data_IF_542760491022
#
_entry.id   IF_542760491022
#
_cell.length_a   1.000
_cell.length_b   1.000
_cell.length_c   1.000
_cell.angle_alpha   90.00
_cell.angle_beta   90.00
_cell.angle_gamma   90.00
#
_symmetry.space_group_name_H-M   'P 1'
#
loop_
_entity.id
_entity.type
_entity.pdbx_description
1 polymer ?
#
# COMPACT_ATOMS: atom_id res chain seq x y z
N UNK A 1 -20.68 -23.84 57.13
CA UNK A 1 -21.84 -22.81 58.13
C UNK A 1 -21.12 -21.26 57.25
N UNK A 2 -21.84 -20.61 57.20
CA UNK A 2 -21.92 -18.92 57.66
C UNK A 2 -20.70 -18.43 56.55
N UNK A 3 -21.66 -17.54 55.52
CA UNK A 3 -21.42 -16.66 54.85
C UNK A 3 -21.32 -15.59 56.22
N UNK A 4 -20.61 -14.35 56.05
CA UNK A 4 -21.10 -13.00 56.79
C UNK A 4 -20.16 -12.02 55.85
N UNK A 5 -20.72 -10.73 55.27
CA UNK A 5 -20.11 -9.37 54.96
C UNK A 5 -20.40 -8.98 56.04
N UNK A 6 -19.12 -7.80 55.58
CA UNK A 6 -19.44 -5.95 56.58
C UNK A 6 -18.37 -5.08 55.76
N UNK A 7 -18.88 -4.25 54.83
CA UNK A 7 -19.14 -2.82 55.10
C UNK A 7 -18.50 -2.10 56.50
N UNK A 8 -17.59 -0.84 56.45
CA UNK A 8 -17.74 0.48 55.65
C UNK A 8 -16.56 1.20 55.84
N UNK A 9 -15.71 2.04 55.17
CA UNK A 9 -16.43 3.69 55.33
C UNK A 9 -15.67 4.41 53.95
N UNK A 10 -16.35 5.38 53.39
CA UNK A 10 -16.00 6.48 52.67
C UNK A 10 -15.52 7.71 53.53
N UNK A 11 -14.10 7.97 53.27
CA UNK A 11 -13.56 9.54 53.57
C UNK A 11 -13.11 10.42 52.34
N UNK A 12 -13.99 11.42 52.99
CA UNK A 12 -14.13 13.12 52.06
C UNK A 12 -13.12 13.29 52.18
N UNK A 13 -12.04 13.87 51.35
CA UNK A 13 -10.99 14.96 51.41
C UNK A 13 -11.57 16.19 51.00
N UNK A 14 -11.47 17.56 51.69
CA UNK A 14 -11.87 18.91 50.82
C UNK A 14 -11.27 19.48 50.21
N UNK A 15 -11.60 20.34 49.16
CA UNK A 15 -11.71 20.78 48.06
C UNK A 15 -11.06 22.54 48.73
N UNK A 16 -9.70 22.69 48.51
CA UNK A 16 -9.42 24.11 48.83
C UNK A 16 -9.63 24.76 47.56
N UNK A 17 -10.35 25.95 47.45
CA UNK A 17 -10.74 26.60 46.20
C UNK A 17 -9.74 28.04 46.40
N UNK A 18 -9.00 28.34 45.75
CA UNK A 18 -7.95 29.42 44.75
C UNK A 18 -8.74 30.14 44.12
N UNK A 19 -9.12 31.18 44.59
CA UNK A 19 -9.93 31.97 43.66
C UNK A 19 -9.14 32.61 42.70
N UNK A 20 -8.85 32.36 41.50
CA UNK A 20 -7.85 32.66 40.44
C UNK A 20 -9.35 34.28 39.76
N UNK A 21 -8.95 35.37 39.98
CA UNK A 21 -9.41 36.06 39.24
C UNK A 21 -9.41 36.46 37.42
N UNK A 22 -10.37 35.74 37.15
CA UNK A 22 -10.80 36.04 35.72
C UNK A 22 -10.79 36.88 34.92
N UNK A 23 -9.38 37.36 34.09
CA UNK A 23 -9.15 38.36 33.44
C UNK A 23 -10.69 38.19 32.17
N UNK A 24 -11.38 38.81 31.55
CA UNK A 24 -12.10 38.87 30.40
C UNK A 24 -11.46 38.16 29.34
N UNK A 25 -11.64 37.16 28.55
CA UNK A 25 -11.16 35.78 27.25
C UNK A 25 -11.75 36.50 26.96
N UNK A 26 -10.57 36.89 25.85
CA UNK A 26 -11.07 37.19 24.46
C UNK A 26 -11.90 35.92 23.47
N UNK A 27 -12.49 36.65 22.80
CA UNK A 27 -13.42 35.39 22.38
C UNK A 27 -12.02 34.51 21.44
N UNK A 28 -12.17 33.06 21.36
CA UNK A 28 -11.47 32.22 21.08
C UNK A 28 -12.34 32.10 19.89
N UNK A 29 -12.37 32.05 18.71
CA UNK A 29 -12.27 32.07 17.92
C UNK A 29 -12.63 30.35 17.85
N UNK A 30 -13.55 30.26 17.27
CA UNK A 30 -14.65 28.76 17.27
C UNK A 30 -13.63 27.78 16.60
N UNK A 31 -12.82 26.56 16.81
CA UNK A 31 -11.76 25.81 15.95
C UNK A 31 -12.86 25.57 15.08
N UNK A 32 -12.84 25.24 13.54
CA UNK A 32 -13.96 24.97 12.81
C UNK A 32 -13.80 23.60 12.86
N UNK A 33 -14.90 23.06 13.34
CA UNK A 33 -15.39 21.76 13.33
C UNK A 33 -15.49 21.65 12.20
N UNK A 34 -14.98 20.54 11.43
CA UNK A 34 -14.44 20.01 10.77
C UNK A 34 -15.57 19.28 10.69
N UNK A 35 -16.56 18.75 9.62
CA UNK A 35 -17.58 18.14 9.51
C UNK A 35 -16.96 16.58 8.96
N UNK A 36 -16.93 15.81 10.48
CA UNK A 36 -16.17 14.44 9.32
C UNK A 36 -16.78 13.36 8.00
N UNK A 37 -17.92 13.86 7.60
CA UNK A 37 -18.52 13.91 6.58
C UNK A 37 -18.42 14.64 4.82
N UNK A 38 -17.36 16.03 5.70
CA UNK A 38 -16.91 16.86 4.67
C UNK A 38 -16.21 16.96 4.05
N UNK A 39 -16.03 16.57 2.56
CA UNK A 39 -14.48 16.63 1.29
C UNK A 39 -13.55 17.60 2.75
N UNK A 40 -12.16 17.47 2.66
CA UNK A 40 -11.84 18.45 2.81
C UNK A 40 -10.08 18.35 2.59
N UNK A 41 -9.29 19.41 2.29
CA UNK A 41 -8.00 19.53 2.22
C UNK A 41 -7.35 20.14 3.59
N UNK A 42 -6.20 19.57 4.13
CA UNK A 42 -5.35 20.22 5.30
C UNK A 42 -4.09 19.81 4.99
N UNK A 43 -3.40 20.61 5.50
CA UNK A 43 -1.93 20.32 6.06
C UNK A 43 -1.52 20.27 7.62
N UNK A 44 -0.97 19.05 8.11
CA UNK A 44 -0.95 18.48 8.68
C UNK A 44 0.68 18.70 8.66
N UNK A 45 1.23 19.23 9.03
CA UNK A 45 3.29 19.56 9.57
C UNK A 45 3.57 19.81 8.33
N UNK A 46 4.17 18.90 7.78
CA UNK A 46 4.87 18.42 6.57
C UNK A 46 3.69 17.65 5.68
N UNK A 47 2.64 17.29 5.86
CA UNK A 47 2.24 16.32 4.72
C UNK A 47 0.70 17.62 4.60
N UNK A 48 0.37 16.97 3.10
CA UNK A 48 -1.18 17.76 2.48
C UNK A 48 -1.82 16.44 2.62
N UNK A 49 -3.03 16.39 3.24
CA UNK A 49 -3.98 15.42 3.47
C UNK A 49 -4.90 16.00 2.48
N UNK A 50 -5.85 14.75 1.90
CA UNK A 50 -6.87 14.56 1.27
C UNK A 50 -7.99 13.84 1.61
N UNK A 51 -9.25 14.32 1.85
CA UNK A 51 -10.35 13.24 2.54
C UNK A 51 -11.70 13.63 1.99
N UNK A 52 -12.36 12.56 1.20
CA UNK A 52 -13.48 12.76 0.58
C UNK A 52 -14.75 12.75 1.55
N UNK A 53 -16.11 13.28 0.78
CA UNK A 53 -17.01 13.54 1.46
C UNK A 53 -17.81 11.89 1.23
N UNK A 54 -18.29 10.97 2.24
CA UNK A 54 -19.03 9.74 2.40
C UNK A 54 -20.12 9.81 0.87
N UNK A 55 -20.39 8.75 0.00
CA UNK A 55 -21.04 7.97 -0.78
C UNK A 55 -20.86 9.67 -2.26
N UNK A 56 -19.62 9.45 -2.58
CA UNK A 56 -19.08 10.14 -3.73
C UNK A 56 -18.14 9.71 -4.82
N UNK A 57 -18.92 9.07 -6.15
CA UNK A 57 -17.52 8.78 -6.80
C UNK A 57 -16.50 10.30 -6.76
N UNK A 58 -15.54 10.46 -6.81
CA UNK A 58 -14.14 10.93 -6.82
C UNK A 58 -13.45 10.65 -8.07
N UNK A 59 -13.36 11.73 -8.64
CA UNK A 59 -12.21 11.97 -9.42
C UNK A 59 -11.05 13.20 -9.20
N UNK A 60 -9.93 12.70 -8.64
CA UNK A 60 -8.89 13.31 -7.94
C UNK A 60 -7.68 13.34 -8.41
N UNK A 61 -7.38 14.42 -9.09
CA UNK A 61 -5.91 14.76 -9.74
C UNK A 61 -5.12 15.30 -8.58
N UNK A 62 -3.84 15.00 -8.35
CA UNK A 62 -3.12 15.55 -7.37
C UNK A 62 -1.49 15.89 -8.13
N UNK A 63 -1.47 17.19 -7.80
CA UNK A 63 -0.05 18.26 -8.48
C UNK A 63 0.72 18.44 -6.79
N UNK A 64 1.83 18.81 -7.15
CA UNK A 64 2.69 19.49 -6.47
C UNK A 64 3.74 20.76 -7.68
N UNK A 65 3.39 21.42 -6.61
CA UNK A 65 5.54 22.27 -7.21
C UNK A 65 6.03 21.99 -5.86
N UNK A 66 7.44 23.15 -5.69
CA UNK A 66 8.50 22.55 -5.03
C UNK A 66 7.84 23.51 -3.51
N UNK A 67 6.71 24.53 -3.09
CA UNK A 67 6.09 25.02 -2.12
C UNK A 67 4.44 24.96 -2.31
N UNK A 68 3.87 24.00 -2.68
CA UNK A 68 2.12 23.81 -2.96
C UNK A 68 1.93 22.15 -3.74
N UNK A 69 1.44 21.42 -2.91
CA UNK A 69 0.12 20.24 -3.05
C UNK A 69 -0.87 20.97 -3.76
N UNK A 70 -1.55 20.87 -4.59
CA UNK A 70 -2.93 21.23 -5.33
C UNK A 70 -4.21 19.93 -5.66
N UNK A 71 -4.98 19.87 -4.78
CA UNK A 71 -5.66 18.82 -5.01
C UNK A 71 -6.92 18.96 -5.92
N UNK A 72 -7.42 19.00 -7.24
CA UNK A 72 -8.67 19.51 -8.12
C UNK A 72 -9.39 18.10 -7.88
N UNK A 73 -10.30 18.01 -7.96
CA UNK A 73 -11.56 17.28 -7.62
C UNK A 73 -12.38 17.70 -8.95
N UNK A 74 -13.84 16.63 -8.89
CA UNK A 74 -15.16 16.76 -9.41
C UNK A 74 -16.52 17.57 -7.89
N UNK A 75 -16.11 17.69 -7.06
CA UNK A 75 -16.62 18.08 -6.02
C UNK A 75 -16.00 19.57 -4.94
N UNK A 76 -17.17 19.90 -4.40
CA UNK A 76 -16.14 21.33 -4.33
C UNK A 76 -15.79 20.93 -2.69
N UNK A 77 -14.60 21.23 -2.47
CA UNK A 77 -13.67 20.57 -1.48
C UNK A 77 -13.75 22.03 0.00
N UNK A 78 -14.07 21.31 1.26
CA UNK A 78 -13.82 22.35 1.88
C UNK A 78 -12.57 22.75 2.58
N UNK A 79 -11.35 23.42 2.30
CA UNK A 79 -9.98 24.23 2.98
C UNK A 79 -10.43 24.06 4.38
N UNK A 80 -9.19 22.96 5.14
CA UNK A 80 -8.94 23.28 6.33
C UNK A 80 -7.69 23.96 6.61
N UNK A 81 -6.74 24.10 7.86
CA UNK A 81 -5.59 24.99 8.36
C UNK A 81 -4.63 24.41 6.81
N UNK A 82 -4.06 25.23 6.54
CA UNK A 82 -2.77 25.36 5.86
C UNK A 82 -3.14 25.15 4.21
N UNK A 83 -4.70 25.10 3.91
CA UNK A 83 -5.00 24.86 2.52
C UNK A 83 -6.19 25.79 2.16
N UNK A 84 -6.19 26.71 1.08
CA UNK A 84 -6.96 27.54 0.26
C UNK A 84 -7.83 26.84 -0.95
N UNK A 85 -8.98 27.70 -1.19
CA UNK A 85 -9.68 26.77 -2.60
C UNK A 85 -8.84 27.50 -3.82
N UNK A 86 -8.80 27.77 -4.85
CA UNK A 86 -8.21 28.48 -6.06
C UNK A 86 -9.15 29.30 -5.98
N UNK A 87 -8.64 30.51 -6.75
CA UNK A 87 -9.70 31.60 -6.88
C UNK A 87 -10.47 31.69 -7.81
N UNK A 88 -11.87 31.28 -7.66
CA UNK A 88 -13.16 31.16 -8.44
C UNK A 88 -13.38 29.87 -8.99
N UNK A 89 -13.45 29.01 -7.78
CA UNK A 89 -13.01 27.73 -8.61
C UNK A 89 -13.07 26.77 -6.93
N UNK A 90 -13.94 26.45 -6.64
CA UNK A 90 -13.83 25.35 -4.63
C UNK A 90 -13.85 24.02 -4.81
N UNK A 91 -13.75 23.33 -6.59
CA UNK A 91 -12.66 22.17 -6.47
C UNK A 91 -11.80 21.97 -6.42
N UNK A 92 -10.14 23.13 -6.56
CA UNK A 92 -9.72 22.69 -6.43
C UNK A 92 -9.03 23.36 -5.04
N UNK A 93 -8.29 22.89 -4.36
CA UNK A 93 -7.60 22.84 -2.73
C UNK A 93 -5.94 23.35 -3.06
N UNK A 94 -5.62 24.44 -2.47
CA UNK A 94 -4.28 24.38 -2.66
C UNK A 94 -3.69 24.41 -1.29
N UNK A 95 -2.75 23.80 -1.16
CA UNK A 95 -2.06 23.05 -0.13
C UNK A 95 -0.61 23.72 0.68
N UNK A 96 0.00 24.82 1.10
CA UNK A 96 1.24 25.13 1.49
C UNK A 96 2.02 24.39 2.80
N UNK A 97 2.02 23.33 2.87
CA UNK A 97 2.90 22.66 3.60
C UNK A 97 4.50 23.79 3.86
N UNK A 98 5.06 23.77 5.10
CA UNK A 98 6.39 24.24 5.41
C UNK A 98 7.41 23.59 4.51
N UNK A 99 7.37 22.24 4.31
CA UNK A 99 8.38 21.56 3.71
C UNK A 99 7.33 20.44 3.38
N UNK A 100 7.29 20.52 1.69
CA UNK A 100 6.34 18.85 0.73
C UNK A 100 6.92 17.97 1.02
N UNK A 101 6.46 17.13 2.11
CA UNK A 101 7.37 15.59 1.58
C UNK A 101 6.55 14.92 1.87
N UNK A 102 4.94 14.73 2.10
CA UNK A 102 4.02 13.96 1.76
C UNK A 102 2.91 14.37 1.47
N UNK A 103 2.74 13.42 0.58
CA UNK A 103 0.78 13.64 -0.06
C UNK A 103 0.00 12.16 0.63
N UNK A 104 -1.15 12.57 1.31
CA UNK A 104 -1.91 11.55 1.56
C UNK A 104 -3.83 11.66 1.29
N UNK A 105 -3.99 10.96 0.34
CA UNK A 105 -5.29 10.78 0.20
C UNK A 105 -6.19 9.80 0.39
N UNK A 106 -7.57 9.92 0.69
CA UNK A 106 -8.55 8.95 1.17
C UNK A 106 -9.66 9.72 -0.14
N UNK A 107 -10.12 8.22 -0.47
CA UNK A 107 -11.11 8.84 -1.55
C UNK A 107 -12.77 8.26 -1.17
N UNK A 108 -12.47 7.26 -0.32
CA UNK A 108 -13.62 6.42 0.26
C UNK A 108 -14.33 5.83 -0.12
N UNK A 109 -15.75 6.21 -0.16
CA UNK A 109 -16.73 5.09 -1.06
C UNK A 109 -16.94 5.29 -2.59
N UNK A 110 -17.31 4.51 -3.27
CA UNK A 110 -17.50 4.76 -4.53
C UNK A 110 -16.60 4.17 -5.01
N UNK A 111 -16.97 4.08 -6.91
CA UNK A 111 -15.37 3.73 -7.17
C UNK A 111 -15.02 5.35 -7.74
N UNK A 112 -13.87 5.40 -7.60
CA UNK A 112 -13.28 6.84 -7.27
C UNK A 112 -11.77 6.31 -8.38
N UNK A 113 -11.54 7.73 -8.80
CA UNK A 113 -10.27 7.69 -9.31
C UNK A 113 -9.06 8.39 -9.03
N UNK A 114 -7.53 7.92 -9.07
CA UNK A 114 -6.76 9.06 -8.33
C UNK A 114 -6.11 9.11 -9.52
N UNK A 115 -5.93 10.06 -9.97
CA UNK A 115 -4.29 10.32 -10.80
C UNK A 115 -2.97 11.11 -9.91
N UNK A 116 -2.08 10.59 -9.44
CA UNK A 116 -0.84 11.29 -9.18
C UNK A 116 0.07 12.21 -10.51
N UNK A 117 0.16 13.50 -10.67
CA UNK A 117 0.95 13.95 -11.70
C UNK A 117 2.15 14.20 -11.98
N UNK A 118 2.90 13.50 -13.15
CA UNK A 118 3.65 13.88 -13.49
C UNK A 118 4.91 14.86 -12.89
N UNK A 119 4.37 15.30 -11.88
CA UNK A 119 5.25 17.43 -11.72
C UNK A 119 5.19 16.63 -10.31
N UNK A 120 5.00 15.90 -9.83
CA UNK A 120 5.01 15.70 -7.93
C UNK A 120 6.82 15.44 -7.36
N UNK A 121 7.03 16.67 -6.80
CA UNK A 121 8.54 16.09 -6.12
C UNK A 121 8.23 16.24 -4.12
N UNK A 122 7.72 15.25 -3.59
CA UNK A 122 7.55 14.62 -2.54
C UNK A 122 8.27 13.72 -2.24
N UNK A 123 8.75 13.00 -0.86
CA UNK A 123 9.27 11.80 -0.38
C UNK A 123 8.38 10.72 -0.46
N UNK A 124 7.44 10.63 -0.07
CA UNK A 124 6.27 9.99 0.54
C UNK A 124 5.02 10.16 0.01
N UNK A 125 4.01 9.46 -0.77
CA UNK A 125 2.79 9.23 -1.58
C UNK A 125 1.91 8.25 -0.95
N UNK A 126 0.89 8.57 -0.20
CA UNK A 126 0.19 7.29 0.04
C UNK A 126 -1.89 7.45 -0.20
N UNK A 127 -2.21 6.51 -0.57
CA UNK A 127 -3.56 6.94 -2.06
C UNK A 127 -4.13 5.83 -1.11
N UNK A 128 -5.32 5.85 -0.83
CA UNK A 128 -6.01 4.87 0.00
C UNK A 128 -7.74 4.81 -0.69
N UNK A 129 -8.02 4.22 -1.50
CA UNK A 129 -9.22 3.93 -2.75
C UNK A 129 -10.02 4.12 -1.57
N UNK A 130 -10.95 3.04 -0.69
CA UNK A 130 -11.44 2.94 -0.16
C UNK A 130 -12.67 1.68 -0.36
N UNK A 131 -14.07 1.72 -0.16
CA UNK A 131 -14.63 0.51 -0.80
C UNK A 131 -15.17 0.91 -2.25
N UNK A 132 -15.54 0.30 -2.99
CA UNK A 132 -15.80 0.18 -4.66
C UNK A 132 -14.67 0.06 -5.47
N UNK A 133 -14.75 0.01 -6.49
CA UNK A 133 -13.85 -0.24 -7.85
C UNK A 133 -13.24 1.03 -8.43
N UNK A 134 -12.04 0.81 -7.86
CA UNK A 134 -11.22 2.24 -7.61
C UNK A 134 -10.42 2.17 -8.89
N UNK A 135 -9.36 3.41 -9.19
CA UNK A 135 -8.90 3.39 -10.57
C UNK A 135 -7.43 3.84 -9.79
N UNK A 136 -6.37 3.42 -9.10
CA UNK A 136 -5.57 4.32 -8.67
C UNK A 136 -4.22 4.49 -9.61
N UNK A 137 -4.02 5.26 -10.09
CA UNK A 137 -2.70 5.88 -10.90
C UNK A 137 -1.64 6.40 -10.77
N UNK A 138 -0.41 6.22 -10.70
CA UNK A 138 0.49 7.35 -10.42
C UNK A 138 1.36 7.19 -12.08
N UNK A 139 1.71 9.07 -12.75
CA UNK A 139 2.16 9.04 -13.88
C UNK A 139 3.84 8.39 -13.64
N UNK A 140 4.45 8.88 -14.57
CA UNK A 140 5.93 8.71 -14.85
C UNK A 140 6.10 10.34 -14.08
N UNK A 141 7.46 10.02 -12.79
CA UNK A 141 7.95 11.19 -11.96
C UNK A 141 9.45 11.24 -12.33
N UNK A 142 10.43 12.24 -12.18
CA UNK A 142 11.27 11.94 -11.95
C UNK A 142 12.16 12.02 -10.83
N UNK A 143 11.60 12.13 -9.73
CA UNK A 143 12.09 12.14 -8.05
C UNK A 143 11.79 10.91 -7.20
N UNK A 144 13.01 11.05 -6.24
CA UNK A 144 12.60 10.36 -5.22
C UNK A 144 11.66 9.89 -4.27
N UNK A 145 10.04 9.46 -4.85
CA UNK A 145 8.88 8.98 -3.85
C UNK A 145 8.96 7.24 -3.47
N UNK A 146 8.45 7.58 -2.60
CA UNK A 146 7.85 5.85 -2.18
C UNK A 146 6.43 6.23 -2.44
N UNK A 147 5.50 5.21 -3.49
CA UNK A 147 3.94 5.67 -3.39
C UNK A 147 3.81 4.04 -2.84
N UNK A 148 2.68 4.40 -2.01
CA UNK A 148 1.71 3.31 -1.41
C UNK A 148 0.19 3.28 -2.20
N UNK A 149 -0.24 2.37 -2.79
CA UNK A 149 -1.54 2.58 -3.40
C UNK A 149 -2.07 1.36 -2.78
N UNK A 150 -3.33 1.60 -1.91
CA UNK A 150 -4.17 0.94 -1.20
C UNK A 150 -5.81 0.47 -2.15
N UNK A 151 -5.65 -0.09 -2.52
CA UNK A 151 -7.42 -0.53 -2.97
C UNK A 151 -8.31 -0.46 -2.22
N UNK A 152 -8.29 -1.43 -0.81
CA UNK A 152 -8.57 -1.68 -0.20
C UNK A 152 -10.11 -2.94 -0.03
N UNK A 153 -11.42 -2.42 -1.08
CA UNK A 153 -12.47 -3.53 -1.01
C UNK A 153 -13.12 -2.86 -2.06
N UNK A 154 -13.04 -3.65 -2.86
CA UNK A 154 -13.59 -4.15 -4.59
C UNK A 154 -12.74 -4.68 -5.40
N UNK A 155 -13.05 -4.06 -6.61
CA UNK A 155 -12.32 -4.94 -7.56
C UNK A 155 -11.78 -3.93 -8.53
N UNK A 156 -10.28 -3.50 -7.36
CA UNK A 156 -8.96 -2.22 -8.11
C UNK A 156 -8.64 -2.47 -9.07
N UNK A 157 -8.01 -1.30 -9.60
CA UNK A 157 -7.29 -0.97 -10.61
C UNK A 157 -5.68 -0.01 -10.26
N UNK A 158 -4.89 -0.87 -9.53
CA UNK A 158 -3.63 0.21 -9.27
C UNK A 158 -2.38 0.16 -10.45
N UNK A 159 -2.48 0.91 -10.50
CA UNK A 159 -0.44 1.24 -11.37
C UNK A 159 -0.18 2.54 -11.35
N UNK A 160 1.40 1.90 -10.90
CA UNK A 160 2.24 2.53 -10.69
C UNK A 160 3.29 2.69 -12.44
N UNK A 161 3.81 4.24 -12.80
CA UNK A 161 4.59 3.95 -13.76
C UNK A 161 5.62 5.17 -13.48
N UNK A 162 6.32 4.07 -13.61
CA UNK A 162 7.85 5.00 -13.32
C UNK A 162 9.35 5.10 -14.40
N UNK A 163 10.43 5.60 -13.94
CA UNK A 163 11.31 5.47 -14.66
C UNK A 163 12.85 6.02 -13.83
N UNK A 164 12.95 4.99 -13.29
CA UNK A 164 14.18 5.22 -11.82
C UNK A 164 14.22 4.13 -11.12
N UNK A 165 14.94 4.49 -9.80
CA UNK A 165 15.03 4.23 -8.37
C UNK A 165 14.07 4.16 -7.16
N UNK A 166 13.09 3.32 -7.17
CA UNK A 166 12.20 3.28 -5.87
C UNK A 166 11.39 2.42 -5.57
N UNK A 167 10.45 2.61 -4.88
CA UNK A 167 9.90 1.62 -3.85
C UNK A 167 8.60 2.05 -3.83
N UNK A 168 7.76 1.49 -4.90
CA UNK A 168 6.63 1.23 -5.32
C UNK A 168 5.75 -0.08 -4.56
N UNK A 169 4.42 0.35 -3.15
CA UNK A 169 4.15 -0.75 -2.69
C UNK A 169 2.32 -0.59 -2.92
N UNK A 170 1.75 -1.54 -3.84
CA UNK A 170 0.25 -1.70 -4.04
C UNK A 170 0.03 -2.84 -3.60
N UNK A 171 -1.37 -2.70 -2.85
CA UNK A 171 -2.34 -3.60 -2.14
C UNK A 171 -3.64 -3.29 -2.67
N UNK A 172 -3.87 -4.47 -3.08
CA UNK A 172 -5.36 -4.82 -3.89
C UNK A 172 -6.11 -4.34 -2.57
N UNK A 173 -6.40 -5.95 -1.62
CA UNK A 173 -7.31 -5.64 -0.66
C UNK A 173 -8.04 -6.72 -0.67
N UNK A 174 -9.19 -6.48 -0.57
CA UNK A 174 -10.57 -7.64 -0.91
C UNK A 174 -11.10 -7.41 -1.92
N UNK A 175 -11.47 -8.69 -2.95
CA UNK A 175 -11.65 -8.04 -4.74
C UNK A 175 -10.78 -8.60 -5.51
N UNK A 176 -11.14 -8.63 -6.74
CA UNK A 176 -10.44 -9.33 -8.32
C UNK A 176 -9.35 -8.01 -8.27
N UNK A 177 -8.30 -7.87 -8.09
CA UNK A 177 -7.89 -6.73 -7.92
C UNK A 177 -6.87 -6.89 -9.33
N UNK A 178 -6.13 -5.88 -10.04
CA UNK A 178 -5.54 -5.69 -11.26
C UNK A 178 -4.16 -4.74 -10.78
N UNK A 179 -3.03 -5.14 -10.28
CA UNK A 179 -1.77 -4.58 -9.74
C UNK A 179 -0.76 -4.10 -11.22
N UNK A 180 -0.44 -3.56 -11.54
CA UNK A 180 0.60 -3.22 -12.10
C UNK A 180 1.63 -2.02 -11.94
N UNK A 181 2.88 -2.53 -12.00
CA UNK A 181 4.21 -1.87 -12.07
C UNK A 181 5.25 -2.03 -12.83
N UNK A 182 5.38 -1.06 -14.03
CA UNK A 182 6.27 -1.52 -15.25
C UNK A 182 7.55 -1.59 -14.50
N UNK A 183 8.33 -0.58 -13.76
CA UNK A 183 9.80 -0.91 -13.66
C UNK A 183 10.79 -1.44 -12.29
N UNK A 184 11.45 -2.34 -13.38
CA UNK A 184 12.39 -3.26 -12.33
C UNK A 184 13.42 -2.50 -11.55
N UNK A 185 13.24 -2.81 -10.57
CA UNK A 185 13.82 -2.47 -8.88
C UNK A 185 15.32 -2.45 -9.04
N UNK A 186 15.99 -1.48 -9.33
CA UNK A 186 17.80 -1.43 -8.93
C UNK A 186 18.16 -1.41 -7.90
N UNK A 187 17.89 -0.74 -6.91
CA UNK A 187 17.83 -0.67 -5.70
C UNK A 187 16.79 -0.25 -3.94
N UNK A 188 15.83 -0.59 -4.46
CA UNK A 188 14.72 -0.67 -3.52
C UNK A 188 13.69 -1.88 -3.41
N UNK A 189 13.14 -2.54 -2.82
CA UNK A 189 11.93 -3.46 -3.15
C UNK A 189 10.70 -2.57 -3.45
N UNK A 190 10.02 -2.84 -4.36
CA UNK A 190 8.86 -2.42 -5.11
C UNK A 190 7.51 -3.99 -5.14
N UNK A 191 6.87 -4.25 -4.42
CA UNK A 191 5.80 -5.19 -4.19
C UNK A 191 4.34 -4.90 -4.45
N UNK A 192 4.02 -6.16 -5.23
CA UNK A 192 2.42 -6.23 -5.45
C UNK A 192 2.02 -7.24 -3.93
N UNK A 193 1.14 -6.86 -3.75
CA UNK A 193 0.08 -8.01 -2.58
C UNK A 193 -1.18 -7.51 -2.67
N UNK A 194 -1.48 -8.76 -3.33
CA UNK A 194 -3.23 -8.49 -4.05
C UNK A 194 -3.95 -8.73 -3.06
N UNK A 195 -4.45 -10.07 -1.95
CA UNK A 195 -4.69 -9.96 -1.02
C UNK A 195 -6.30 -11.16 -1.09
N UNK A 196 -7.58 -10.91 -0.68
CA UNK A 196 -8.70 -11.67 -1.06
C UNK A 196 -8.76 -11.33 -2.29
N UNK A 197 -9.06 -12.33 -2.81
CA UNK A 197 -10.16 -12.47 -4.39
C UNK A 197 -8.79 -13.27 -5.36
N UNK A 198 -9.42 -13.16 -6.81
CA UNK A 198 -8.33 -13.65 -7.53
C UNK A 198 -7.88 -12.65 -8.51
N UNK A 199 -6.73 -12.17 -8.16
CA UNK A 199 -5.54 -10.86 -7.82
C UNK A 199 -4.78 -10.99 -9.92
N UNK A 200 -5.01 -10.03 -10.22
CA UNK A 200 -4.01 -9.84 -11.52
C UNK A 200 -2.59 -8.68 -11.17
N UNK A 201 -1.49 -10.22 -11.58
CA UNK A 201 -0.12 -8.78 -11.39
C UNK A 201 0.61 -8.82 -12.66
N UNK A 202 1.30 -7.80 -13.01
CA UNK A 202 1.48 -6.90 -14.41
C UNK A 202 2.97 -6.39 -13.73
N UNK A 203 3.85 -6.47 -15.12
CA UNK A 203 5.22 -5.37 -14.84
C UNK A 203 6.63 -5.83 -14.12
N UNK A 204 7.22 -5.19 -13.77
CA UNK A 204 8.39 -5.77 -13.06
C UNK A 204 8.72 -5.58 -11.98
N UNK A 205 7.36 -5.47 -10.82
CA UNK A 205 7.70 -5.56 -9.09
C UNK A 205 7.75 -6.38 -9.26
N UNK A 206 8.12 -7.03 -7.68
CA UNK A 206 8.10 -8.56 -7.16
C UNK A 206 6.34 -8.39 -6.36
N UNK A 207 6.09 -10.19 -6.81
CA UNK A 207 4.95 -10.45 -6.11
C UNK A 207 4.79 -11.20 -4.97
N UNK A 208 4.11 -10.34 -3.99
CA UNK A 208 4.48 -10.77 -2.49
C UNK A 208 3.40 -11.81 -1.95
N UNK A 209 3.51 -12.90 -1.61
CA UNK A 209 2.50 -13.88 -0.83
C UNK A 209 3.24 -13.83 0.48
N UNK A 210 4.52 -12.83 1.45
CA UNK A 210 4.81 -13.26 2.72
C UNK A 210 3.66 -13.48 3.59
N UNK A 211 2.70 -12.74 3.94
CA UNK A 211 2.01 -12.77 4.65
C UNK A 211 1.08 -13.98 4.78
N UNK A 212 1.05 -15.02 3.54
CA UNK A 212 0.65 -16.07 4.20
C UNK A 212 1.21 -17.49 4.93
N UNK A 213 0.47 -17.94 5.51
CA UNK A 213 0.43 -18.72 6.47
C UNK A 213 0.56 -20.33 5.74
N UNK A 214 -0.51 -20.41 4.59
CA UNK A 214 -0.93 -21.59 4.08
C UNK A 214 -0.24 -21.67 3.27
N UNK A 215 0.20 -22.86 2.53
CA UNK A 215 0.69 -23.23 1.17
C UNK A 215 0.30 -22.41 0.19
N UNK A 216 0.99 -21.91 -0.56
CA UNK A 216 0.54 -21.50 -2.11
C UNK A 216 1.19 -21.93 -3.46
N UNK A 217 0.62 -22.26 -4.25
CA UNK A 217 1.18 -22.70 -5.35
C UNK A 217 1.26 -21.53 -6.32
N UNK A 218 1.94 -20.99 -6.78
CA UNK A 218 2.66 -19.86 -7.87
C UNK A 218 2.75 -21.05 -9.23
N UNK A 219 2.98 -20.29 -10.83
CA UNK A 219 3.48 -20.44 -11.38
C UNK A 219 3.29 -18.86 -12.30
N UNK A 220 4.65 -18.43 -12.61
CA UNK A 220 4.97 -17.51 -13.65
C UNK A 220 4.39 -17.54 -15.11
N UNK A 221 3.40 -17.82 -15.47
CA UNK A 221 2.94 -18.22 -16.58
C UNK A 221 1.68 -17.60 -17.56
N UNK A 222 1.08 -16.52 -16.60
CA UNK A 222 0.14 -15.60 -16.76
C UNK A 222 -1.38 -16.88 -17.64
N UNK A 223 -1.29 -17.89 -16.03
CA UNK A 223 -2.63 -18.57 -16.23
C UNK A 223 -3.31 -18.20 -14.95
N UNK A 224 -4.46 -17.86 -14.63
CA UNK A 224 -5.59 -17.72 -13.61
C UNK A 224 -5.30 -18.99 -12.81
N UNK A 225 -4.36 -19.32 -12.07
CA UNK A 225 -4.48 -20.46 -11.01
C UNK A 225 -3.31 -20.65 -10.24
N UNK A 226 -2.82 -19.34 -9.36
CA UNK A 226 -1.92 -19.05 -8.47
C UNK A 226 -2.81 -18.51 -7.55
N UNK A 227 -2.13 -18.61 -6.33
CA UNK A 227 -2.23 -18.66 -4.83
C UNK A 227 -2.56 -18.93 -4.48
N UNK A 228 -3.36 -19.57 -2.95
CA UNK A 228 -3.79 -20.42 -2.19
C UNK A 228 -4.91 -21.20 -2.79
N UNK A 229 -5.55 -21.94 -2.12
CA UNK A 229 -6.17 -23.26 -2.58
C UNK A 229 -7.82 -22.79 -2.75
N UNK A 230 -7.81 -22.18 -4.79
CA UNK A 230 -9.03 -21.40 -5.14
C UNK A 230 -9.57 -20.22 -4.80
N UNK A 231 -8.20 -19.69 -4.66
CA UNK A 231 -8.22 -18.49 -4.62
C UNK A 231 -7.84 -17.77 -6.32
N UNK A 232 -7.09 -18.38 -6.74
CA UNK A 232 -7.24 -18.23 -8.27
C UNK A 232 -6.11 -16.54 -9.25
N UNK A 233 -5.48 -16.47 -8.53
CA UNK A 233 -4.60 -15.51 -9.28
C UNK A 233 -4.24 -15.89 -10.40
N UNK A 234 -3.55 -14.63 -11.13
CA UNK A 234 -2.89 -14.69 -12.53
C UNK A 234 -1.93 -13.80 -12.10
N UNK A 235 -0.38 -14.78 -11.95
CA UNK A 235 0.56 -14.26 -11.95
C UNK A 235 1.44 -14.10 -13.39
N UNK A 236 1.68 -12.61 -14.50
CA UNK A 236 1.89 -12.93 -15.65
C UNK A 236 3.79 -13.09 -15.72
N UNK A 237 3.79 -13.57 -16.83
CA UNK A 237 5.03 -13.47 -16.86
C UNK A 237 5.96 -12.14 -17.28
N UNK A 238 5.43 -11.10 -16.87
CA UNK A 238 6.23 -9.50 -16.71
C UNK A 238 6.52 -9.81 -15.51
N UNK A 239 6.72 -10.26 -14.84
CA UNK A 239 6.63 -9.76 -12.98
C UNK A 239 8.24 -9.66 -12.87
N UNK A 240 8.50 -8.96 -11.74
CA UNK A 240 10.01 -8.61 -11.44
C UNK A 240 10.35 -10.59 -10.93
N UNK A 241 9.83 -11.32 -9.92
CA UNK A 241 9.67 -12.06 -8.80
C UNK A 241 8.67 -12.50 -8.08
N UNK A 242 8.61 -13.40 -7.38
CA UNK A 242 7.52 -14.14 -6.70
C UNK A 242 8.24 -14.37 -5.37
N UNK A 243 7.67 -14.10 -4.02
CA UNK A 243 7.84 -14.57 -2.86
C UNK A 243 6.80 -15.66 -2.43
N UNK A 244 6.84 -16.48 -1.68
CA UNK A 244 6.03 -17.05 -1.25
C UNK A 244 5.52 -16.83 0.23
N UNK A 245 4.89 -17.63 1.43
CA UNK A 245 4.60 -17.42 2.41
C UNK A 245 5.57 -17.97 3.46
N UNK A 246 4.87 -18.78 4.66
CA UNK A 246 5.27 -19.19 5.46
C UNK A 246 5.16 -20.89 5.27
N UNK A 247 4.20 -20.92 4.71
CA UNK A 247 3.85 -22.53 4.27
C UNK A 247 4.51 -23.35 3.59
N UNK A 248 4.49 -24.40 3.05
CA UNK A 248 5.11 -25.69 2.12
C UNK A 248 4.76 -24.98 0.62
N UNK A 249 5.58 -24.29 -0.16
CA UNK A 249 5.43 -23.43 -1.16
C UNK A 249 5.54 -24.44 -2.38
N UNK A 250 4.98 -23.73 -3.67
CA UNK A 250 5.23 -24.57 -4.55
C UNK A 250 5.58 -23.30 -5.68
N UNK A 251 6.74 -22.84 -5.97
CA UNK A 251 6.79 -21.88 -6.54
C UNK A 251 7.75 -22.11 -8.22
N UNK A 252 7.04 -21.84 -9.23
CA UNK A 252 7.39 -21.88 -10.44
C UNK A 252 7.19 -21.40 -11.82
N UNK A 253 8.24 -20.78 -12.74
CA UNK A 253 8.74 -20.27 -13.60
C UNK A 253 8.30 -20.77 -14.71
N UNK A 254 7.97 -19.71 -15.79
CA UNK A 254 8.09 -20.22 -17.60
C UNK A 254 9.32 -19.41 -18.17
N UNK A 255 9.76 -18.21 -17.28
CA UNK A 255 10.14 -17.38 -17.76
C UNK A 255 11.82 -17.28 -16.59
N UNK A 256 12.99 -16.00 -17.26
CA UNK A 256 13.82 -15.99 -16.33
C UNK A 256 12.99 -14.88 -15.00
N UNK A 257 13.28 -15.27 -13.66
CA UNK A 257 12.23 -14.94 -12.95
C UNK A 257 13.56 -15.44 -11.49
N UNK A 258 13.14 -14.36 -10.62
CA UNK A 258 13.24 -14.08 -8.72
C UNK A 258 11.93 -15.21 -8.83
N UNK A 259 12.67 -16.10 -7.79
CA UNK A 259 11.68 -17.20 -7.06
C UNK A 259 12.64 -17.51 -5.19
N UNK A 260 11.33 -16.97 -4.73
CA UNK A 260 11.85 -16.72 -2.94
C UNK A 260 11.06 -17.77 -2.32
N UNK A 261 11.28 -18.77 -1.69
CA UNK A 261 10.20 -19.56 -0.75
C UNK A 261 10.11 -19.24 0.21
N UNK A 262 10.46 -17.95 1.20
CA UNK A 262 10.86 -17.70 2.30
C UNK A 262 10.80 -18.98 3.06
N UNK A 263 9.36 -19.16 4.19
CA UNK A 263 9.78 -20.49 4.78
C UNK A 263 8.85 -21.41 4.68
N UNK A 264 9.49 -23.17 5.48
CA UNK A 264 8.61 -23.72 5.04
C UNK A 264 9.27 -25.00 4.32
N UNK A 265 9.00 -25.72 3.75
CA UNK A 265 9.81 -26.52 2.99
C UNK A 265 9.17 -26.67 1.39
N UNK A 266 9.62 -25.79 0.48
CA UNK A 266 9.22 -25.37 -0.54
C UNK A 266 9.88 -26.15 -1.75
N UNK A 267 8.81 -25.77 -3.16
CA UNK A 267 9.82 -26.13 -4.29
C UNK A 267 9.56 -25.05 -5.11
N UNK A 268 10.75 -24.97 -5.38
CA UNK A 268 11.56 -23.71 -6.23
C UNK A 268 11.88 -24.93 -7.44
N UNK A 269 11.20 -24.17 -8.87
CA UNK A 269 11.33 -24.31 -10.17
C UNK A 269 11.50 -23.35 -10.97
N UNK A 270 12.75 -23.05 -11.77
CA UNK A 270 13.39 -22.21 -12.77
C UNK A 270 12.96 -22.71 -13.90
N UNK A 271 13.22 -21.82 -15.11
CA UNK A 271 12.67 -21.98 -16.25
C UNK A 271 13.47 -22.40 -17.12
N UNK A 272 13.66 -22.51 -18.47
CA UNK A 272 15.16 -22.70 -19.63
C UNK A 272 15.93 -21.61 -19.82
N UNK A 273 15.75 -20.30 -18.97
CA UNK A 273 16.09 -19.26 -18.62
C UNK A 273 17.23 -18.80 -17.53
N UNK A 274 18.26 -18.05 -17.23
CA UNK A 274 18.70 -17.69 -16.10
C UNK A 274 18.28 -17.34 -15.13
N UNK A 275 17.88 -18.13 -14.00
CA UNK A 275 16.64 -17.86 -12.71
C UNK A 275 17.89 -17.57 -11.42
N UNK A 276 17.05 -16.86 -10.69
CA UNK A 276 17.31 -16.68 -9.02
C UNK A 276 16.70 -17.32 -7.97
N UNK A 277 17.20 -18.40 -7.75
CA UNK A 277 16.14 -19.02 -6.51
C UNK A 277 16.87 -18.91 -5.39
N UNK A 278 15.99 -18.51 -4.10
CA UNK A 278 16.12 -18.63 -3.07
C UNK A 278 15.25 -19.08 -1.84
N UNK A 279 15.81 -20.50 -1.15
CA UNK A 279 15.49 -21.22 -0.53
C UNK A 279 16.58 -21.33 0.88
N UNK A 280 16.69 -20.01 1.21
CA UNK A 280 17.80 -20.03 2.81
C UNK A 280 17.11 -19.52 3.46
N UNK A 281 16.75 -19.95 4.40
CA UNK A 281 15.21 -20.01 5.57
C UNK A 281 16.15 -20.38 6.70
N UNK A 282 17.29 -21.06 7.09
CA UNK A 282 17.82 -21.76 8.05
C UNK A 282 17.02 -23.31 8.77
N UNK A 283 15.88 -23.63 7.77
CA UNK A 283 15.37 -24.81 7.33
C UNK A 283 16.45 -25.66 6.24
N UNK A 284 15.79 -27.02 6.14
CA UNK A 284 15.97 -27.74 5.16
C UNK A 284 15.39 -28.58 4.41
N UNK A 285 15.62 -29.28 3.98
CA UNK A 285 14.31 -30.12 2.56
C UNK A 285 13.31 -29.25 2.01
N UNK A 286 14.05 -28.02 1.21
CA UNK A 286 13.56 -27.46 0.29
C UNK A 286 14.23 -28.57 -0.89
N UNK A 287 13.39 -28.05 -2.33
CA UNK A 287 13.64 -29.11 -3.61
C UNK A 287 13.92 -27.65 -4.57
N UNK A 288 15.22 -27.79 -4.76
CA UNK A 288 15.43 -26.25 -5.98
C UNK A 288 16.28 -27.05 -6.98
N UNK A 289 14.83 -26.28 -8.26
CA UNK A 289 15.56 -26.99 -9.75
C UNK A 289 15.85 -25.38 -10.30
N UNK A 290 17.03 -25.16 -10.37
CA UNK A 290 16.88 -24.17 -11.68
C UNK A 290 16.70 -24.07 -13.05
N UNK A 291 16.73 -25.23 -13.86
CA UNK A 291 16.41 -25.69 -14.98
C UNK A 291 17.55 -25.74 -16.01
N UNK A 292 16.94 -25.21 -17.07
CA UNK A 292 18.44 -25.24 -17.80
C UNK A 292 18.82 -23.19 -18.11
N UNK A 293 20.33 -23.20 -18.23
CA UNK A 293 20.54 -21.61 -17.67
C UNK A 293 21.64 -21.34 -16.82
N UNK A 294 21.95 -20.20 -16.96
CA UNK A 294 22.79 -20.18 -15.89
C UNK A 294 22.35 -19.60 -14.55
N UNK A 295 21.96 -20.45 -13.59
CA UNK A 295 21.20 -20.31 -12.14
C UNK A 295 21.76 -19.75 -11.00
N UNK A 296 20.99 -19.30 -10.43
CA UNK A 296 21.77 -18.65 -8.91
C UNK A 296 20.92 -19.15 -7.80
N UNK A 297 21.04 -19.81 -7.21
CA UNK A 297 20.69 -20.82 -6.09
C UNK A 297 21.04 -20.40 -4.93
N UNK A 298 20.73 -20.18 -3.67
CA UNK A 298 20.66 -20.22 -2.62
C UNK A 298 19.63 -20.97 -1.70
N UNK A 299 20.50 -21.70 -0.65
CA UNK A 299 19.68 -22.78 -0.32
C UNK A 299 20.70 -23.13 0.73
N UNK A 300 20.11 -24.13 2.43
CA UNK A 300 20.46 -24.42 3.24
C UNK A 300 21.53 -25.72 3.02
N UNK A 301 21.37 -25.97 3.97
CA UNK A 301 22.64 -27.34 4.25
C UNK A 301 21.17 -28.41 4.39
N UNK A 302 20.65 -29.26 3.55
CA UNK A 302 19.60 -30.20 3.60
C UNK A 302 18.20 -30.33 2.62
N UNK A 303 18.62 -29.42 1.94
CA UNK A 303 18.14 -29.00 0.71
C UNK A 303 18.54 -30.41 -0.55
N UNK A 304 17.46 -30.53 -1.13
CA UNK A 304 17.76 -31.05 -2.56
C UNK A 304 17.86 -30.15 -4.04
N UNK A 305 19.53 -30.28 -4.18
CA UNK A 305 19.31 -29.13 -5.52
C UNK A 305 19.90 -29.44 -6.71
N UNK A 306 19.40 -28.86 -7.71
CA UNK A 306 19.92 -29.59 -8.78
C UNK A 306 19.64 -28.14 -10.02
N UNK A 307 20.53 -28.37 -11.05
CA UNK A 307 20.61 -27.16 -12.05
C UNK A 307 21.14 -25.81 -11.75
N UNK A 308 21.86 -26.38 -10.63
CA UNK A 308 22.21 -24.79 -10.33
C UNK A 308 24.20 -24.42 -10.34
N UNK A 309 24.54 -23.28 -10.94
CA UNK A 309 25.69 -23.02 -11.26
C UNK A 309 26.83 -22.19 -10.28
#
# INVERSE_FOLDING_TARGET
MRATARLTQISTLALLMVAATMLPGGAAGAVPTINPNARAAVVDQDTAKFTAAVGKTDYLVITNNSTMVMFDVNYPITPGPGCVNAAGDPTIAICYPTDVAAVLAHVGDGNDTVVISTDIHVTDVEVHGGSGNDLLKNQPHKSYLTVKLFGEAGDDYLVDHWWGEHESLLYGGDGDDHLSCPDPVSNGYSAMVGGNGADTFAGKCEVDYSDRTTHVNISVDGIANDGAPGEGDNVLTSVGGVLGGSGDDVLSSTVSALLIGNGGTDWLFGSDFNDTLWAYDGAGGDIVSGGYGNDSCSVDAGDSVSFCE
#
